data_IF_395315844488
#
_entry.id   IF_395315844488
#
_cell.length_a   1.000
_cell.length_b   1.000
_cell.length_c   1.000
_cell.angle_alpha   90.00
_cell.angle_beta   90.00
_cell.angle_gamma   90.00
#
_symmetry.space_group_name_H-M   'P 1'
#
loop_
_entity.id
_entity.type
_entity.pdbx_description
1 polymer ?
#
# COMPACT_ATOMS: atom_id res chain seq x y z
N UNK A 1 3.00 -15.78 -2.25
CA UNK A 1 3.11 -15.39 -1.13
C UNK A 1 4.60 -15.71 -0.45
N UNK A 2 5.47 -14.79 0.46
CA UNK A 2 6.46 -15.50 0.91
C UNK A 2 6.24 -15.81 2.06
N UNK A 3 6.71 -16.58 2.61
CA UNK A 3 7.06 -17.21 4.03
C UNK A 3 7.26 -16.23 5.01
N UNK A 4 6.83 -16.41 6.87
CA UNK A 4 7.43 -15.51 7.35
C UNK A 4 9.30 -15.88 7.50
N UNK A 5 9.51 -17.50 7.37
CA UNK A 5 10.42 -17.52 7.60
C UNK A 5 11.55 -17.06 6.33
N UNK A 6 10.76 -17.25 5.23
CA UNK A 6 12.07 -16.57 3.91
C UNK A 6 12.06 -15.57 4.18
N UNK A 7 11.06 -14.43 4.83
CA UNK A 7 10.99 -12.90 4.86
C UNK A 7 11.93 -12.14 6.05
N UNK A 8 11.86 -13.31 7.15
CA UNK A 8 13.08 -12.89 8.02
C UNK A 8 14.34 -13.35 8.45
N UNK A 9 14.35 -14.91 7.72
CA UNK A 9 14.87 -15.97 7.78
C UNK A 9 14.95 -16.60 8.56
N UNK A 10 15.71 -18.37 8.91
CA UNK A 10 16.21 -18.92 9.60
C UNK A 10 17.16 -19.73 10.28
N UNK A 11 16.97 -19.82 11.48
CA UNK A 11 17.73 -20.41 12.21
C UNK A 11 17.98 -22.14 12.28
N UNK A 12 18.25 -22.71 11.63
CA UNK A 12 18.17 -24.03 11.36
C UNK A 12 18.64 -25.13 12.73
N UNK A 13 17.74 -25.93 13.40
CA UNK A 13 17.72 -26.33 14.73
C UNK A 13 18.72 -27.41 14.61
N UNK A 14 19.11 -28.16 13.35
CA UNK A 14 19.82 -29.29 13.67
C UNK A 14 21.64 -28.71 13.35
N UNK A 15 21.56 -27.87 12.20
CA UNK A 15 23.08 -27.54 12.29
C UNK A 15 23.75 -26.25 12.50
N UNK A 16 22.56 -25.62 13.25
CA UNK A 16 22.29 -24.09 13.44
C UNK A 16 23.50 -23.10 12.69
N UNK A 17 22.93 -23.44 11.56
CA UNK A 17 23.35 -22.15 10.37
C UNK A 17 22.01 -21.32 10.52
N UNK A 18 22.93 -20.18 10.20
CA UNK A 18 21.79 -18.95 9.64
C UNK A 18 21.41 -19.00 8.18
N UNK A 19 20.20 -18.27 8.17
CA UNK A 19 20.15 -18.07 6.55
C UNK A 19 19.19 -16.77 6.26
N UNK A 20 19.83 -16.02 6.07
CA UNK A 20 18.93 -14.63 5.83
C UNK A 20 17.76 -14.89 5.15
N UNK A 21 17.09 -13.93 5.43
CA UNK A 21 15.70 -13.64 4.79
C UNK A 21 15.82 -12.14 4.24
N UNK A 22 14.48 -12.11 3.44
CA UNK A 22 14.17 -11.20 2.24
C UNK A 22 14.75 -9.93 2.83
N UNK A 23 14.18 -9.69 4.36
CA UNK A 23 14.28 -8.78 5.14
C UNK A 23 15.40 -8.09 5.61
N UNK A 24 16.34 -9.09 6.08
CA UNK A 24 17.27 -8.87 6.75
C UNK A 24 18.54 -8.25 5.52
N UNK A 25 18.14 -8.95 4.41
CA UNK A 25 18.91 -8.65 3.51
C UNK A 25 18.93 -6.99 2.58
N UNK A 26 17.46 -6.93 2.84
CA UNK A 26 17.08 -4.94 2.40
C UNK A 26 17.57 -4.36 3.29
N UNK A 27 17.18 -4.96 4.78
CA UNK A 27 17.46 -4.00 5.90
C UNK A 27 19.19 -3.27 5.71
N UNK A 28 20.22 -4.47 5.50
CA UNK A 28 21.15 -4.19 5.72
C UNK A 28 21.89 -3.27 4.18
N UNK A 29 21.67 -4.07 3.26
CA UNK A 29 21.22 -2.88 2.10
C UNK A 29 20.83 -1.31 1.97
N UNK A 30 19.92 -1.04 2.84
CA UNK A 30 19.50 0.12 2.20
C UNK A 30 19.79 0.82 3.48
N UNK A 31 20.71 0.07 4.74
CA UNK A 31 21.38 0.79 5.76
C UNK A 31 22.97 0.85 5.41
N UNK A 32 23.18 0.52 4.22
CA UNK A 32 25.03 1.44 3.75
C UNK A 32 25.48 2.44 3.53
N UNK A 33 26.15 3.17 4.43
CA UNK A 33 26.38 4.50 4.20
C UNK A 33 26.39 5.21 2.81
N UNK A 34 26.09 6.09 2.60
CA UNK A 34 26.17 6.45 1.21
C UNK A 34 26.27 8.00 0.88
N UNK A 35 27.22 8.67 0.15
CA UNK A 35 28.29 10.01 0.20
C UNK A 35 27.51 11.03 -0.11
N UNK A 36 26.10 10.62 -0.58
CA UNK A 36 25.26 11.34 -0.95
C UNK A 36 24.06 11.69 -0.06
N UNK A 37 23.48 13.21 0.15
CA UNK A 37 22.31 13.29 1.08
C UNK A 37 21.13 12.51 0.63
N UNK A 38 20.60 11.47 0.56
CA UNK A 38 18.86 10.71 -0.22
C UNK A 38 18.55 10.55 1.19
N UNK A 39 17.32 10.07 0.73
CA UNK A 39 15.78 9.28 1.98
C UNK A 39 16.26 8.14 1.17
N UNK A 40 16.08 7.22 1.50
CA UNK A 40 15.69 5.41 1.55
C UNK A 40 14.36 5.28 1.76
N UNK A 41 13.64 4.65 1.15
CA UNK A 41 12.12 4.03 1.91
C UNK A 41 12.34 2.59 1.27
N UNK A 42 11.85 1.58 2.58
CA UNK A 42 11.32 0.33 2.21
C UNK A 42 9.79 0.24 1.72
N UNK A 43 9.38 0.55 1.23
CA UNK A 43 7.50 0.06 0.87
C UNK A 43 7.24 -1.28 1.19
N UNK A 44 6.20 -1.35 2.13
CA UNK A 44 5.38 -2.71 1.76
C UNK A 44 4.48 -2.34 1.20
N UNK A 45 3.86 -2.93 0.26
CA UNK A 45 2.73 -3.04 -0.44
C UNK A 45 2.17 -4.38 -0.41
N UNK A 46 1.07 -4.40 0.39
CA UNK A 46 0.26 -5.41 0.79
C UNK A 46 -0.49 -5.50 2.24
N UNK A 47 -1.09 -6.48 2.27
CA UNK A 47 -2.21 -6.71 3.92
C UNK A 47 -1.01 -6.68 4.85
N UNK A 48 -1.59 -6.24 6.21
CA UNK A 48 -0.99 -6.17 7.45
C UNK A 48 -1.76 -7.81 8.00
N UNK A 49 -0.69 -8.52 8.47
CA UNK A 49 -0.97 -9.78 9.15
C UNK A 49 -0.21 -9.78 10.45
N UNK A 50 -1.09 -10.43 11.45
CA UNK A 50 -0.86 -10.12 13.01
C UNK A 50 0.83 -11.42 13.02
N UNK A 51 1.11 -11.98 12.39
CA UNK A 51 2.05 -12.70 12.58
C UNK A 51 3.67 -12.23 11.90
N UNK A 52 3.62 -11.26 10.94
CA UNK A 52 4.67 -10.82 10.65
C UNK A 52 4.93 -9.26 11.34
N UNK A 53 3.61 -8.26 11.33
CA UNK A 53 3.95 -7.46 12.19
C UNK A 53 3.96 -7.22 13.35
N UNK A 54 4.42 -8.13 14.20
CA UNK A 54 4.56 -8.84 15.36
C UNK A 54 6.03 -8.30 15.53
N UNK A 55 6.61 -9.58 14.34
CA UNK A 55 8.16 -8.95 14.55
C UNK A 55 9.12 -7.46 14.38
N UNK A 56 7.93 -6.60 13.76
CA UNK A 56 8.36 -5.54 13.37
C UNK A 56 8.19 -4.76 14.55
N UNK A 57 7.84 -4.66 15.51
CA UNK A 57 7.28 -3.66 16.65
C UNK A 57 8.57 -3.03 17.12
N UNK A 58 9.50 -3.57 17.34
CA UNK A 58 10.78 -2.92 17.92
C UNK A 58 11.40 -2.07 16.63
N UNK A 59 11.33 -2.07 15.41
CA UNK A 59 11.96 -1.69 14.20
C UNK A 59 11.24 -0.45 13.95
N UNK A 60 9.31 -0.33 14.42
CA UNK A 60 8.99 0.44 14.13
C UNK A 60 8.78 1.64 15.82
N UNK A 61 8.99 1.26 16.81
CA UNK A 61 9.07 1.89 17.83
C UNK A 61 10.46 2.90 17.79
N UNK A 62 10.36 3.75 18.65
CA UNK A 62 11.97 4.72 18.66
C UNK A 62 12.97 3.69 18.76
N UNK A 63 12.89 2.53 19.18
CA UNK A 63 14.32 2.45 18.75
C UNK A 63 14.74 1.58 17.61
N UNK A 64 13.89 1.70 16.65
CA UNK A 64 14.40 1.31 15.47
C UNK A 64 15.12 0.30 14.88
N UNK A 65 14.89 -0.85 15.59
CA UNK A 65 15.79 -1.66 16.02
C UNK A 65 15.32 -3.03 15.64
N UNK A 66 15.93 -3.56 14.19
CA UNK A 66 15.36 -4.75 13.79
C UNK A 66 16.11 -5.96 14.61
N UNK A 67 14.99 -6.72 15.17
CA UNK A 67 16.06 -8.13 15.90
C UNK A 67 15.23 -9.37 15.51
N UNK A 68 16.19 -10.39 15.04
CA UNK A 68 16.25 -11.59 13.45
C UNK A 68 16.52 -12.38 14.90
N UNK A 69 15.77 -13.59 14.48
CA UNK A 69 15.52 -14.44 15.67
C UNK A 69 17.08 -15.52 15.79
N UNK A 70 18.21 -15.31 15.21
CA UNK A 70 19.71 -15.24 15.25
C UNK A 70 19.84 -14.45 16.28
N UNK A 71 19.27 -13.66 17.30
CA UNK A 71 19.63 -12.73 18.24
C UNK A 71 20.64 -11.23 17.21
N UNK A 72 20.95 -11.47 16.14
CA UNK A 72 21.37 -9.83 15.57
C UNK A 72 20.72 -8.80 15.65
N UNK A 73 21.00 -7.94 15.68
CA UNK A 73 20.06 -6.63 16.25
C UNK A 73 20.74 -5.38 14.47
N UNK A 74 19.99 -5.39 13.92
CA UNK A 74 20.62 -4.16 12.64
C UNK A 74 19.44 -2.61 13.04
N UNK A 75 20.27 -1.88 13.09
CA UNK A 75 19.37 -0.59 14.19
C UNK A 75 19.45 0.26 12.42
N UNK A 76 17.91 0.43 12.18
CA UNK A 76 17.50 1.34 10.92
C UNK A 76 18.20 2.91 11.46
N UNK A 77 19.19 3.03 10.26
CA UNK A 77 19.49 4.42 9.73
C UNK A 77 18.60 5.92 10.31
N UNK A 78 18.96 7.05 10.28
CA UNK A 78 18.09 8.18 10.64
C UNK A 78 17.63 8.37 8.79
N UNK A 79 18.54 8.40 7.96
CA UNK A 79 18.28 8.32 6.36
C UNK A 79 17.38 7.49 5.55
N UNK A 80 17.10 6.08 6.51
CA UNK A 80 16.23 5.32 5.89
C UNK A 80 14.74 5.37 6.30
N UNK A 81 13.66 5.09 5.90
CA UNK A 81 11.76 5.40 6.63
C UNK A 81 11.18 3.63 5.94
N UNK A 82 10.42 3.77 6.37
CA UNK A 82 9.15 2.72 5.97
C UNK A 82 8.47 3.25 5.24
N UNK A 83 7.69 2.62 4.74
CA UNK A 83 6.48 3.15 4.30
C UNK A 83 5.53 1.28 4.11
N UNK A 84 3.88 1.80 5.04
CA UNK A 84 2.97 0.43 4.33
C UNK A 84 1.99 1.18 3.62
N UNK A 85 1.56 0.32 2.52
CA UNK A 85 0.17 0.56 1.75
C UNK A 85 -0.22 -0.78 2.05
N UNK A 86 -1.88 -0.27 2.67
CA UNK A 86 -2.79 -1.36 3.32
C UNK A 86 -3.65 -0.85 2.96
N UNK A 87 -4.40 -2.10 2.49
CA UNK A 87 -6.36 -1.42 1.97
C UNK A 87 -6.73 -1.75 3.51
N UNK A 88 -7.01 -2.49 4.39
CA UNK A 88 -7.01 -2.09 5.48
C UNK A 88 -6.51 -2.69 7.05
N UNK A 89 -6.74 -1.89 8.06
CA UNK A 89 -5.97 -2.50 9.39
C UNK A 89 -6.22 -3.53 10.26
N UNK A 90 -7.68 -4.07 10.12
CA UNK A 90 -8.60 -5.16 10.92
C UNK A 90 -7.83 -6.05 11.70
N UNK A 91 -6.89 -6.82 11.05
CA UNK A 91 -5.54 -6.92 11.95
C UNK A 91 -4.38 -6.83 12.66
N UNK A 92 -4.60 -5.82 12.68
CA UNK A 92 -3.65 -4.86 13.46
C UNK A 92 -4.18 -4.46 14.89
N UNK A 93 -3.26 -4.58 15.43
CA UNK A 93 -3.30 -4.40 17.04
C UNK A 93 -2.92 -2.78 17.07
N UNK A 94 -4.53 -1.83 17.90
CA UNK A 94 -4.34 -0.69 18.19
C UNK A 94 -2.59 -0.07 18.38
N UNK A 95 -2.32 -0.91 19.45
CA UNK A 95 -1.16 -0.51 20.01
C UNK A 95 0.32 -0.85 18.96
N UNK A 96 -0.18 -1.61 17.96
CA UNK A 96 0.79 -1.56 16.76
C UNK A 96 1.16 -0.42 15.68
N UNK A 97 -0.28 0.21 15.64
CA UNK A 97 -0.57 1.28 14.48
C UNK A 97 -0.06 2.06 15.45
N UNK A 98 -0.73 2.73 16.52
CA UNK A 98 -0.19 3.76 17.04
C UNK A 98 1.36 4.36 17.08
N UNK A 99 2.24 3.27 16.74
CA UNK A 99 3.81 3.65 16.46
C UNK A 99 3.95 3.96 15.25
N UNK A 100 3.07 4.24 14.33
CA UNK A 100 2.74 4.68 12.92
C UNK A 100 2.72 6.00 12.71
N UNK A 101 3.28 6.74 11.79
CA UNK A 101 2.30 8.01 11.21
C UNK A 101 1.15 7.33 10.42
N UNK A 102 0.29 7.62 10.35
CA UNK A 102 -1.14 7.06 9.70
C UNK A 102 -1.74 8.33 9.08
N UNK A 103 -1.52 8.05 7.17
CA UNK A 103 -2.33 9.33 6.41
C UNK A 103 -3.27 8.19 5.76
N UNK A 104 -4.29 8.46 5.91
CA UNK A 104 -5.89 8.21 5.42
C UNK A 104 -6.17 8.90 4.33
N UNK A 105 -6.60 7.94 2.63
CA UNK A 105 -6.36 8.86 1.69
C UNK A 105 -8.01 8.19 1.57
N UNK A 106 -9.22 9.03 1.63
CA UNK A 106 -10.49 8.88 1.29
C UNK A 106 -10.63 8.64 -0.28
N UNK A 107 -11.23 7.60 -0.75
CA UNK A 107 -11.71 6.93 -2.10
C UNK A 107 -12.40 8.00 -2.51
N UNK A 108 -13.13 8.96 -2.32
CA UNK A 108 -13.67 10.59 -2.58
C UNK A 108 -12.90 11.03 -3.52
N UNK A 109 -11.06 11.37 -2.90
CA UNK A 109 -10.52 12.19 -3.43
C UNK A 109 -9.65 11.55 -4.32
N UNK A 110 -9.35 9.94 -4.92
CA UNK A 110 -8.88 9.39 -6.05
C UNK A 110 -9.99 8.61 -6.58
N UNK A 111 -11.10 9.04 -7.21
CA UNK A 111 -12.19 8.48 -8.03
C UNK A 111 -11.72 7.98 -9.20
N UNK A 112 -12.39 7.63 -9.79
CA UNK A 112 -12.15 7.02 -11.45
C UNK A 112 -11.49 8.37 -12.77
N UNK A 113 -11.77 10.12 -12.34
CA UNK A 113 -11.03 10.85 -13.17
C UNK A 113 -10.07 10.79 -13.75
N UNK A 114 -8.77 10.90 -12.49
CA UNK A 114 -7.41 11.06 -12.63
C UNK A 114 -6.83 10.01 -13.88
N UNK A 115 -7.13 8.32 -13.63
CA UNK A 115 -7.47 7.35 -14.44
C UNK A 115 -7.65 7.90 -15.78
N UNK A 116 -8.85 8.31 -15.98
CA UNK A 116 -9.80 8.89 -17.36
C UNK A 116 -8.70 10.24 -18.03
N UNK A 117 -8.48 11.19 -17.47
CA UNK A 117 -7.09 11.84 -17.76
C UNK A 117 -6.25 11.80 -18.26
N UNK A 118 -5.64 10.61 -17.50
CA UNK A 118 -4.26 9.83 -17.89
C UNK A 118 -4.26 9.55 -19.35
N UNK A 119 -5.48 8.20 -19.29
CA UNK A 119 -5.73 7.97 -20.37
C UNK A 119 -5.87 8.66 -21.70
N UNK A 120 -6.80 9.57 -21.43
CA UNK A 120 -7.21 10.82 -22.47
C UNK A 120 -5.94 11.36 -23.04
N UNK A 121 -4.90 11.89 -22.43
CA UNK A 121 -3.12 12.40 -22.41
C UNK A 121 -2.91 11.35 -23.38
N UNK A 122 -2.89 10.70 -22.98
CA UNK A 122 -1.47 9.16 -23.90
C UNK A 122 -2.49 9.39 -25.37
N UNK A 123 -3.31 10.24 -25.68
CA UNK A 123 -4.06 9.43 -26.74
C UNK A 123 -2.70 10.74 -28.20
N UNK A 124 -2.38 10.43 -29.13
CA UNK A 124 -1.70 11.34 -30.16
C UNK A 124 -1.98 12.68 -31.01
N UNK A 125 -3.67 11.93 -31.27
CA UNK A 125 -4.60 13.13 -32.06
C UNK A 125 -5.56 13.96 -30.76
N UNK A 126 -5.25 15.37 -31.08
CA UNK A 126 -6.19 16.77 -29.78
C UNK A 126 -7.34 16.22 -30.44
N UNK A 127 -8.03 16.12 -32.01
CA UNK A 127 -9.64 16.37 -31.83
C UNK A 127 -9.93 14.59 -31.25
N UNK A 128 -9.61 13.28 -31.22
CA UNK A 128 -9.94 12.23 -30.16
C UNK A 128 -9.61 12.67 -29.17
N UNK A 129 -8.69 13.51 -27.95
CA UNK A 129 -9.23 14.01 -26.81
C UNK A 129 -10.56 14.62 -26.67
N UNK A 130 -10.58 15.57 -27.79
CA UNK A 130 -11.69 16.15 -27.24
C UNK A 130 -12.97 15.70 -27.34
N UNK A 131 -13.21 14.53 -28.45
CA UNK A 131 -14.32 14.53 -28.52
C UNK A 131 -14.93 13.12 -27.43
N UNK A 132 -13.52 12.73 -26.96
CA UNK A 132 -13.78 11.19 -25.80
C UNK A 132 -13.91 12.09 -24.68
N UNK A 133 -13.47 13.55 -24.02
CA UNK A 133 -13.51 14.15 -23.42
C UNK A 133 -15.27 14.87 -23.10
N UNK A 134 -15.56 15.05 -24.31
CA UNK A 134 -17.17 15.42 -24.71
C UNK A 134 -18.08 14.46 -23.90
N UNK A 135 -17.88 13.37 -24.48
CA UNK A 135 -18.57 12.00 -24.41
C UNK A 135 -18.22 11.54 -22.89
N UNK A 136 -17.13 11.65 -22.60
CA UNK A 136 -16.77 11.21 -21.25
C UNK A 136 -17.92 11.81 -19.98
N UNK A 137 -17.71 13.16 -20.17
CA UNK A 137 -18.54 14.40 -19.38
C UNK A 137 -20.21 14.04 -19.63
N UNK A 138 -19.85 13.84 -20.82
CA UNK A 138 -21.95 13.39 -21.00
C UNK A 138 -22.66 11.89 -20.30
N UNK A 139 -21.61 11.41 -20.58
CA UNK A 139 -22.42 9.96 -20.26
C UNK A 139 -21.76 8.67 -18.97
N UNK A 140 -20.45 9.17 -18.59
CA UNK A 140 -19.47 8.50 -17.49
C UNK A 140 -20.55 8.78 -15.83
N UNK A 141 -19.76 10.03 -15.70
CA UNK A 141 -20.58 10.82 -14.64
C UNK A 141 -21.79 10.04 -14.35
N UNK A 142 -23.08 10.91 -14.79
CA UNK A 142 -24.13 10.15 -14.65
C UNK A 142 -24.51 8.56 -14.33
N UNK A 143 -23.82 7.60 -15.51
CA UNK A 143 -24.05 6.61 -15.22
C UNK A 143 -23.37 6.00 -14.08
N UNK A 144 -21.96 6.59 -13.60
CA UNK A 144 -21.38 5.87 -12.52
C UNK A 144 -22.41 6.47 -11.21
N UNK A 145 -23.13 7.35 -11.29
CA UNK A 145 -23.82 7.76 -9.87
C UNK A 145 -24.93 6.63 -9.87
N UNK A 146 -25.56 6.38 -11.46
CA UNK A 146 -26.85 5.56 -11.24
C UNK A 146 -26.32 4.19 -10.65
N UNK A 147 -25.45 3.81 -10.77
CA UNK A 147 -24.97 2.38 -10.63
C UNK A 147 -23.96 1.64 -9.27
N UNK A 148 -23.87 3.43 -8.95
CA UNK A 148 -23.32 3.24 -7.33
C UNK A 148 -24.09 3.74 -6.07
N UNK A 149 -25.01 5.09 -6.77
CA UNK A 149 -25.99 5.28 -5.80
C UNK A 149 -27.42 5.53 -5.94
N UNK A 150 -27.98 4.75 -6.94
CA UNK A 150 -29.20 4.76 -7.48
C UNK A 150 -29.75 6.02 -7.96
N UNK A 151 -28.59 6.83 -8.20
CA UNK A 151 -29.68 8.57 -8.57
C UNK A 151 -29.84 8.34 -10.13
N UNK A 152 -31.01 8.71 -10.33
CA UNK A 152 -31.53 9.02 -11.60
C UNK A 152 -31.75 11.20 -11.64
N UNK A 153 -31.65 11.60 -11.86
CA UNK A 153 -31.50 12.91 -12.68
C UNK A 153 -32.22 13.23 -11.27
N UNK A 154 -31.14 13.28 -10.39
CA UNK A 154 -31.34 13.72 -9.21
C UNK A 154 -32.47 13.35 -7.68
N UNK A 155 -33.27 12.11 -8.67
CA UNK A 155 -33.88 11.23 -7.65
C UNK A 155 -33.17 10.15 -7.11
N UNK A 156 -33.59 9.52 -5.98
CA UNK A 156 -32.93 8.31 -5.55
C UNK A 156 -33.74 7.44 -5.96
N UNK A 157 -33.25 6.33 -6.60
CA UNK A 157 -34.03 5.20 -6.89
C UNK A 157 -33.45 3.93 -6.79
N UNK A 158 -33.70 2.92 -7.01
CA UNK A 158 -33.10 1.60 -6.44
C UNK A 158 -31.72 1.42 -7.13
N UNK A 159 -30.56 1.09 -6.34
CA UNK A 159 -29.40 0.65 -6.21
C UNK A 159 -29.09 -0.33 -7.17
N UNK A 160 -28.30 -0.54 -7.94
CA UNK A 160 -28.47 -1.39 -9.28
C UNK A 160 -27.36 -2.96 -8.13
N UNK A 161 -27.30 -3.94 -8.53
CA UNK A 161 -27.54 -5.07 -7.59
C UNK A 161 -26.11 -5.08 -8.70
N UNK A 162 -24.62 -4.72 -7.74
CA UNK A 162 -23.13 -5.39 -8.19
C UNK A 162 -22.68 -7.03 -7.99
N UNK A 163 -22.51 -7.47 -9.44
CA UNK A 163 -21.92 -9.17 -9.54
C UNK A 163 -20.59 -9.10 -8.70
N UNK A 164 -20.05 -8.01 -8.91
CA UNK A 164 -18.41 -8.01 -7.65
C UNK A 164 -18.91 -7.30 -6.90
N UNK A 165 -18.15 -6.98 -5.47
CA UNK A 165 -18.02 -6.56 -4.51
C UNK A 165 -17.39 -5.70 -4.73
N UNK A 166 -17.92 -4.01 -5.26
CA UNK A 166 -16.82 -2.86 -4.77
C UNK A 166 -16.76 -2.47 -3.69
N UNK A 167 -15.51 -2.07 -3.50
CA UNK A 167 -15.09 -1.48 -2.62
C UNK A 167 -14.86 -0.02 -2.58
N UNK A 168 -15.09 0.89 -1.93
CA UNK A 168 -15.09 2.25 -1.85
C UNK A 168 -13.79 2.68 -2.73
N UNK A 169 -12.61 1.64 -2.26
CA UNK A 169 -11.10 1.65 -2.66
C UNK A 169 -10.92 1.59 -4.20
N UNK A 170 -11.57 0.86 -4.65
CA UNK A 170 -11.73 0.75 -6.35
C UNK A 170 -12.27 1.75 -7.11
N UNK A 171 -12.91 2.63 -6.53
CA UNK A 171 -13.57 3.48 -7.25
C UNK A 171 -13.33 5.19 -7.54
#
# INVERSE_FOLDING_TARGET
ACSVIELYGFLDTATRDWTDGLLSNIFREINKPTDKKERRYILYDGDVDALWIENMNSVMDDNKLLTLANGERIRLQSHCAMLFEVGDLQYASPATVSRCGMVFVDPKDLKYRPFWTRWCSLREKKDEQKCFSRLFDKYVPPLITLILEGMIDGKQGDKLKQIIPLTNLNM
#
